data_IF_986594349244
#
_entry.id   IF_986594349244
#
_cell.length_a   1.000
_cell.length_b   1.000
_cell.length_c   1.000
_cell.angle_alpha   90.00
_cell.angle_beta   90.00
_cell.angle_gamma   90.00
#
_symmetry.space_group_name_H-M   'P 1'
#
loop_
_entity.id
_entity.type
_entity.pdbx_description
1 polymer ?
#
# COMPACT_ATOMS: atom_id res chain seq x y z
N UNK A 1 14.12 13.72 -3.42
CA UNK A 1 15.70 13.74 -2.93
C UNK A 1 16.41 14.79 -1.98
N UNK A 2 16.05 15.88 -2.01
CA UNK A 2 16.83 16.75 -1.00
C UNK A 2 16.65 16.46 0.50
N UNK A 3 15.84 16.07 0.85
CA UNK A 3 15.61 15.19 2.53
C UNK A 3 16.86 14.09 2.40
N UNK A 4 16.63 13.02 1.37
CA UNK A 4 17.49 12.37 1.34
C UNK A 4 19.12 12.30 1.23
N UNK A 5 19.64 13.42 0.58
CA UNK A 5 20.84 14.08 0.81
C UNK A 5 20.90 14.86 1.97
N UNK A 6 19.98 15.70 2.33
CA UNK A 6 20.27 15.94 3.79
C UNK A 6 20.23 15.19 4.97
N UNK A 7 19.78 13.93 4.67
CA UNK A 7 20.35 13.02 6.31
C UNK A 7 21.35 12.20 5.62
N UNK A 8 21.47 12.20 4.19
CA UNK A 8 22.99 11.33 4.27
C UNK A 8 23.97 12.50 4.62
N UNK A 9 24.35 13.46 4.10
CA UNK A 9 24.94 14.55 4.81
C UNK A 9 25.17 15.05 6.58
N UNK A 10 24.06 15.17 6.60
CA UNK A 10 24.01 15.81 8.54
C UNK A 10 23.92 14.60 9.28
N UNK A 11 23.12 13.41 9.49
CA UNK A 11 22.71 12.45 10.25
C UNK A 11 22.81 11.16 9.43
N UNK A 12 23.72 10.58 8.78
CA UNK A 12 23.52 9.37 7.84
C UNK A 12 23.00 7.97 8.79
N UNK A 13 23.36 7.95 10.36
CA UNK A 13 23.10 7.33 11.37
C UNK A 13 21.38 7.02 11.45
N UNK A 14 20.11 8.38 10.77
CA UNK A 14 18.91 7.93 10.86
C UNK A 14 18.34 7.02 10.06
N UNK A 15 17.23 6.94 10.73
CA UNK A 15 16.47 5.56 9.99
C UNK A 15 15.11 6.96 9.34
N UNK A 16 15.72 5.69 8.27
CA UNK A 16 14.47 6.86 7.41
C UNK A 16 13.72 5.85 6.44
N UNK A 17 12.38 5.62 6.49
CA UNK A 17 11.25 4.77 6.41
C UNK A 17 10.35 5.78 5.58
N UNK A 18 10.28 4.91 4.39
CA UNK A 18 9.20 5.25 3.38
C UNK A 18 8.11 4.80 3.03
N UNK A 19 7.09 5.37 3.35
CA UNK A 19 5.43 5.09 2.68
C UNK A 19 5.14 5.14 1.63
N UNK A 20 4.91 4.07 0.80
CA UNK A 20 4.72 4.39 -0.59
C UNK A 20 3.42 3.75 -0.86
N UNK A 21 3.42 3.33 -1.68
CA UNK A 21 1.71 2.60 -2.15
C UNK A 21 1.72 1.71 -3.09
N UNK A 22 0.92 0.42 -2.93
CA UNK A 22 0.32 -0.13 -3.77
C UNK A 22 -0.07 -0.14 -5.20
N UNK A 23 0.13 1.42 -5.06
CA UNK A 23 0.09 2.37 -6.57
C UNK A 23 1.09 2.24 -7.66
N UNK A 24 1.83 2.17 -7.16
CA UNK A 24 3.61 1.70 -8.19
C UNK A 24 3.62 0.51 -8.42
N UNK A 25 2.11 -0.66 -8.40
CA UNK A 25 2.50 -1.65 -9.59
C UNK A 25 1.74 -1.54 -10.46
N UNK A 26 0.55 -0.02 -10.59
CA UNK A 26 -0.15 0.38 -11.66
C UNK A 26 -1.64 -0.73 -11.76
N UNK A 27 -1.99 -0.84 -13.05
CA UNK A 27 -3.20 -1.39 -12.85
C UNK A 27 -3.29 -3.16 -13.25
N UNK A 28 -1.94 -3.60 -13.44
CA UNK A 28 -1.51 -4.67 -13.24
C UNK A 28 -2.07 -5.43 -14.50
N UNK A 29 -1.88 -4.92 -15.08
CA UNK A 29 -2.89 -5.33 -16.61
C UNK A 29 -2.50 -6.65 -17.51
N UNK A 30 -0.84 -7.48 -16.87
CA UNK A 30 -1.03 -8.93 -17.05
C UNK A 30 -1.14 -9.86 -16.57
N UNK A 31 -2.26 -9.28 -15.41
CA UNK A 31 -2.84 -10.32 -14.54
C UNK A 31 -4.27 -10.60 -14.89
N UNK A 32 -4.45 -11.56 -15.06
CA UNK A 32 -5.94 -12.47 -15.70
C UNK A 32 -6.63 -12.82 -14.48
N UNK A 33 -7.58 -11.34 -14.06
CA UNK A 33 -9.04 -11.66 -13.41
C UNK A 33 -10.06 -12.29 -13.95
N UNK A 34 -10.42 -12.70 -12.97
CA UNK A 34 -11.60 -13.90 -13.26
C UNK A 34 -12.47 -13.15 -12.55
N UNK A 35 -13.70 -12.57 -13.33
CA UNK A 35 -14.82 -12.36 -11.93
C UNK A 35 -15.64 -13.95 -11.37
N UNK A 36 -15.73 -13.92 -10.20
CA UNK A 36 -16.18 -14.99 -9.23
C UNK A 36 -17.99 -13.84 -8.97
N UNK A 37 -18.51 -14.29 -9.38
CA UNK A 37 -20.25 -14.09 -9.15
C UNK A 37 -20.48 -14.69 -7.80
N UNK A 38 -20.21 -15.91 -7.40
CA UNK A 38 -20.24 -16.41 -5.99
C UNK A 38 -19.58 -15.59 -4.73
N UNK A 39 -18.54 -15.59 -5.09
CA UNK A 39 -18.02 -14.78 -3.84
C UNK A 39 -17.94 -13.59 -3.85
N UNK A 40 -18.46 -12.90 -4.93
CA UNK A 40 -18.95 -11.25 -4.92
C UNK A 40 -17.39 -10.48 -5.12
N UNK A 41 -16.69 -11.53 -6.23
CA UNK A 41 -14.91 -10.46 -6.22
C UNK A 41 -14.51 -10.77 -7.40
N UNK A 42 -13.21 -10.01 -7.78
CA UNK A 42 -12.53 -10.96 -9.20
C UNK A 42 -11.46 -11.70 -8.17
N UNK A 43 -11.20 -12.76 -9.05
CA UNK A 43 -9.77 -13.75 -8.45
C UNK A 43 -8.59 -13.31 -9.74
N UNK A 44 -7.56 -13.06 -9.06
CA UNK A 44 -6.25 -13.70 -10.10
C UNK A 44 -6.11 -14.78 -9.98
N UNK A 45 -5.86 -15.08 -11.07
CA UNK A 45 -5.84 -16.79 -11.63
C UNK A 45 -4.41 -16.65 -11.71
N UNK A 46 -3.66 -16.24 -11.90
CA UNK A 46 -1.86 -16.09 -11.88
C UNK A 46 -1.47 -16.18 -10.32
N UNK A 47 -1.85 -15.42 -9.55
CA UNK A 47 -1.46 -14.64 -8.43
C UNK A 47 -2.46 -14.94 -7.48
N UNK A 48 -3.07 -16.18 -6.93
CA UNK A 48 -4.06 -16.14 -6.15
C UNK A 48 -3.54 -15.84 -4.97
N UNK A 49 -2.46 -15.95 -4.40
CA UNK A 49 -2.07 -15.16 -2.54
C UNK A 49 -1.84 -14.02 -2.73
N UNK A 50 -1.74 -13.14 -4.41
CA UNK A 50 -1.08 -11.59 -4.17
C UNK A 50 0.14 -12.06 -5.03
N UNK A 51 0.46 -10.21 -5.37
CA UNK A 51 1.93 -9.96 -6.14
C UNK A 51 2.52 -9.67 -4.39
N UNK A 52 4.28 -10.14 -5.06
CA UNK A 52 5.23 -10.04 -3.95
C UNK A 52 5.93 -8.44 -4.88
N UNK A 53 6.78 -8.26 -4.19
CA UNK A 53 8.09 -6.94 -4.67
C UNK A 53 8.59 -7.38 -5.47
N UNK A 54 8.45 -8.13 -5.89
CA UNK A 54 9.08 -8.80 -7.47
C UNK A 54 8.61 -8.63 -8.60
N UNK A 55 7.15 -7.81 -8.15
CA UNK A 55 6.50 -7.34 -9.88
C UNK A 55 6.66 -6.31 -9.99
N UNK A 56 6.48 -5.30 -11.50
CA UNK A 56 7.39 -4.54 -12.39
C UNK A 56 6.32 -3.58 -11.90
N UNK A 57 7.23 -2.60 -11.69
CA UNK A 57 6.41 -1.29 -11.42
C UNK A 57 5.88 -0.38 -12.79
N UNK A 58 4.48 0.05 -12.64
CA UNK A 58 3.83 0.81 -13.60
C UNK A 58 3.37 1.78 -13.23
N UNK A 59 3.68 2.77 -13.38
CA UNK A 59 3.42 4.09 -12.75
C UNK A 59 2.06 4.75 -13.47
N UNK A 60 0.85 4.63 -13.33
CA UNK A 60 0.19 4.90 -14.11
C UNK A 60 -1.02 6.53 -14.09
N UNK A 61 -0.40 6.78 -12.91
CA UNK A 61 -1.12 8.45 -12.47
C UNK A 61 0.02 9.30 -11.94
N UNK A 62 -0.38 10.81 -11.44
CA UNK A 62 0.74 11.71 -10.96
C UNK A 62 0.81 10.84 -9.75
N UNK A 63 0.07 10.46 -8.92
CA UNK A 63 0.57 10.01 -7.68
C UNK A 63 1.34 8.99 -7.74
N UNK A 64 0.65 7.82 -8.51
CA UNK A 64 1.96 6.99 -8.48
C UNK A 64 3.52 7.53 -9.25
N UNK A 65 3.32 8.06 -9.96
CA UNK A 65 4.79 8.43 -10.58
C UNK A 65 5.28 9.16 -9.51
N UNK A 66 4.64 10.20 -8.43
CA UNK A 66 5.82 10.52 -7.53
C UNK A 66 5.61 9.62 -6.28
N UNK A 67 4.49 8.62 -5.77
CA UNK A 67 5.16 7.83 -4.43
C UNK A 67 6.58 6.96 -5.60
N UNK A 68 6.27 6.51 -6.97
CA UNK A 68 7.49 5.72 -6.75
C UNK A 68 8.74 6.20 -7.20
N UNK A 69 8.88 7.43 -7.99
CA UNK A 69 10.05 7.86 -7.85
C UNK A 69 10.89 8.21 -6.62
N UNK A 70 10.21 8.50 -5.60
CA UNK A 70 10.58 8.60 -4.04
C UNK A 70 10.73 6.96 -3.59
N UNK A 71 10.14 6.26 -3.94
CA UNK A 71 10.57 4.73 -3.30
C UNK A 71 11.78 4.07 -4.22
N UNK A 72 12.20 4.25 -5.42
CA UNK A 72 13.41 4.16 -6.34
C UNK A 72 14.80 4.82 -5.53
N UNK A 73 14.29 6.70 -5.34
CA UNK A 73 15.29 6.94 -4.73
C UNK A 73 15.44 6.52 -3.23
N UNK A 74 14.67 6.22 -2.37
CA UNK A 74 14.95 5.81 -0.91
C UNK A 74 15.87 4.15 -1.05
N UNK A 75 15.61 3.26 -2.07
CA UNK A 75 15.90 2.06 -2.50
C UNK A 75 17.62 2.11 -2.00
N UNK A 76 17.51 3.41 -3.89
CA UNK A 76 19.52 3.47 -4.05
C UNK A 76 19.95 3.74 -3.05
N UNK A 77 19.15 5.09 -2.56
CA UNK A 77 19.90 5.52 -1.27
C UNK A 77 20.62 4.60 0.04
N UNK A 78 19.50 3.89 -0.17
CA UNK A 78 20.07 2.54 1.15
C UNK A 78 21.35 1.65 0.37
N UNK A 79 21.37 1.29 -1.00
CA UNK A 79 21.93 0.51 -1.45
C UNK A 79 23.13 1.13 -1.94
N UNK A 80 23.50 2.39 -2.40
CA UNK A 80 24.79 2.64 -2.72
C UNK A 80 25.16 3.20 -1.82
N UNK A 81 24.70 4.31 -0.85
CA UNK A 81 25.30 4.83 0.42
C UNK A 81 24.92 4.29 1.47
N UNK A 82 24.32 3.22 1.60
CA UNK A 82 24.75 2.11 2.88
C UNK A 82 23.39 2.59 3.86
N UNK A 83 22.66 3.79 3.72
CA UNK A 83 21.98 4.59 5.06
C UNK A 83 20.81 3.73 4.88
N UNK A 84 20.45 3.75 6.18
CA UNK A 84 19.13 2.90 6.36
C UNK A 84 17.54 3.41 6.63
N UNK A 85 17.78 3.39 5.11
CA UNK A 85 16.47 3.45 4.30
C UNK A 85 15.65 1.88 4.33
N UNK A 86 14.20 2.12 4.54
CA UNK A 86 13.45 0.95 4.20
C UNK A 86 12.05 2.02 3.42
N UNK A 87 11.62 0.72 2.84
CA UNK A 87 10.36 1.17 1.52
C UNK A 87 9.13 0.51 1.85
N UNK A 88 8.07 0.97 2.62
CA UNK A 88 6.65 0.44 2.89
C UNK A 88 5.89 0.75 1.67
N UNK A 89 5.25 -0.26 0.81
CA UNK A 89 4.34 -0.57 -0.49
C UNK A 89 3.18 -0.65 0.23
N UNK A 90 2.35 0.32 0.71
CA UNK A 90 1.32 0.15 1.55
C UNK A 90 -0.36 -0.10 0.73
N UNK A 91 -0.97 -1.13 1.03
CA UNK A 91 -2.43 -1.37 0.71
C UNK A 91 -3.17 -0.38 1.41
N UNK A 92 -4.54 -0.77 1.55
CA UNK A 92 -5.61 0.46 2.10
C UNK A 92 -5.59 0.51 3.40
N UNK A 93 -5.22 1.61 4.05
CA UNK A 93 -4.75 1.67 5.74
C UNK A 93 -6.35 1.78 6.36
N UNK A 94 -7.09 1.38 7.35
CA UNK A 94 -8.05 1.42 8.30
C UNK A 94 -7.58 1.89 9.34
N UNK A 95 -8.76 2.54 10.29
CA UNK A 95 -8.40 2.15 11.88
C UNK A 95 -9.19 3.47 12.51
N UNK A 96 -8.95 3.53 14.04
CA UNK A 96 -9.73 4.66 14.55
C UNK A 96 -9.26 5.99 14.31
N UNK A 97 -9.80 7.51 13.95
CA UNK A 97 -9.46 8.22 13.70
C UNK A 97 -9.24 8.77 12.50
N UNK A 98 -9.45 7.43 11.88
CA UNK A 98 -9.40 8.13 10.30
C UNK A 98 -10.80 8.70 9.56
N UNK A 99 -10.72 10.15 9.18
CA UNK A 99 -11.77 10.80 8.63
C UNK A 99 -12.03 10.51 7.40
N UNK A 100 -12.78 9.69 6.76
CA UNK A 100 -12.81 9.04 5.47
C UNK A 100 -13.81 10.13 4.90
N UNK A 101 -13.61 10.52 3.46
CA UNK A 101 -14.51 11.05 2.36
C UNK A 101 -14.24 10.29 0.73
N UNK A 102 -14.89 10.46 -0.09
CA UNK A 102 -15.29 9.77 -1.00
C UNK A 102 -13.79 8.95 -1.60
N UNK A 103 -13.48 10.09 -2.00
CA UNK A 103 -11.98 9.68 -2.55
C UNK A 103 -10.67 9.66 -1.87
N UNK A 104 -11.33 9.12 -0.43
CA UNK A 104 -10.01 8.58 0.55
C UNK A 104 -10.34 8.04 1.62
N UNK A 105 -9.85 6.93 1.94
CA UNK A 105 -10.17 6.42 3.42
C UNK A 105 -11.62 5.63 3.19
N UNK A 106 -11.87 5.09 1.92
CA UNK A 106 -13.18 4.35 1.59
C UNK A 106 -14.14 3.36 2.92
N UNK A 107 -13.00 2.68 3.43
CA UNK A 107 -13.73 1.97 4.50
C UNK A 107 -14.64 3.15 5.54
N UNK A 108 -13.57 3.79 5.79
CA UNK A 108 -14.42 4.57 7.08
C UNK A 108 -15.07 5.66 6.25
N UNK A 109 -15.43 5.73 5.38
CA UNK A 109 -16.55 6.72 4.49
C UNK A 109 -17.41 5.33 4.45
N UNK A 110 -17.53 4.44 3.99
CA UNK A 110 -18.81 3.74 3.77
C UNK A 110 -18.96 3.54 5.05
N UNK A 111 -18.81 3.39 6.01
CA UNK A 111 -18.75 3.18 7.60
C UNK A 111 -19.69 4.48 8.55
N UNK A 112 -18.90 5.45 7.65
CA UNK A 112 -19.75 6.50 8.03
C UNK A 112 -21.09 6.68 7.50
N UNK A 113 -21.30 6.41 6.19
CA UNK A 113 -22.33 6.23 5.25
C UNK A 113 -23.53 5.70 6.11
N UNK A 114 -23.14 3.99 6.59
CA UNK A 114 -23.84 3.18 6.73
C UNK A 114 -24.48 3.73 8.17
N UNK A 115 -24.01 3.89 8.97
CA UNK A 115 -23.94 4.70 10.24
C UNK A 115 -25.39 5.60 10.19
N UNK A 116 -25.16 6.78 9.29
CA UNK A 116 -25.86 7.89 8.87
C UNK A 116 -26.96 7.17 7.85
N UNK A 117 -26.80 6.69 7.78
CA UNK A 117 -28.01 5.60 6.50
C UNK A 117 -28.54 7.00 5.06
N UNK A 118 -27.00 7.02 4.61
CA UNK A 118 -27.16 8.17 3.63
C UNK A 118 -26.67 7.14 2.29
N UNK A 119 -26.69 7.64 1.38
CA UNK A 119 -26.42 6.92 -0.25
C UNK A 119 -25.23 6.89 -0.18
N UNK A 120 -24.75 5.51 -0.69
CA UNK A 120 -23.32 5.44 -1.21
C UNK A 120 -23.51 5.04 -2.56
N UNK A 121 -22.68 5.50 -3.32
CA UNK A 121 -22.26 5.74 -4.61
C UNK A 121 -21.11 4.27 -4.52
N UNK A 122 -20.96 3.87 -5.81
CA UNK A 122 -19.93 2.28 -5.83
C UNK A 122 -19.47 2.47 -7.48
N UNK A 123 -17.94 2.99 -7.40
CA UNK A 123 -17.75 3.33 -8.68
C UNK A 123 -17.17 1.99 -9.45
N UNK A 124 -17.66 1.82 -10.26
CA UNK A 124 -17.36 0.45 -10.98
C UNK A 124 -18.37 -0.82 -10.72
N UNK A 125 -18.14 -1.65 -10.76
CA UNK A 125 -19.20 -2.96 -10.46
C UNK A 125 -19.25 -3.68 -9.36
N UNK A 126 -18.20 -2.59 -8.30
CA UNK A 126 -17.95 -3.07 -7.05
C UNK A 126 -17.49 -4.74 -6.43
N UNK A 127 -16.81 -5.45 -7.26
CA UNK A 127 -15.91 -6.67 -7.65
C UNK A 127 -14.40 -6.41 -7.57
N UNK A 128 -14.33 -5.21 -7.20
CA UNK A 128 -13.02 -5.01 -7.57
C UNK A 128 -12.24 -5.36 -5.60
N UNK A 129 -11.18 -6.08 -5.70
CA UNK A 129 -10.99 -6.25 -4.23
C UNK A 129 -10.06 -4.98 -4.24
N UNK A 130 -9.94 -5.25 -2.58
CA UNK A 130 -8.99 -4.11 -1.73
C UNK A 130 -8.04 -5.15 -0.89
N UNK A 131 -7.26 -4.81 -0.36
CA UNK A 131 -6.36 -5.55 0.85
C UNK A 131 -6.43 -3.95 1.95
N UNK A 132 -6.91 -4.92 3.04
CA UNK A 132 -7.07 -3.99 4.08
C UNK A 132 -6.27 -3.89 5.26
N UNK A 133 -5.35 -3.17 5.57
CA UNK A 133 -4.35 -3.03 6.08
C UNK A 133 -4.76 -2.25 7.70
N UNK A 134 -5.19 -2.77 9.08
CA UNK A 134 -5.32 -2.47 10.07
C UNK A 134 -4.34 -1.57 10.44
N UNK A 135 -4.38 -0.18 10.74
CA UNK A 135 -3.38 0.86 11.50
C UNK A 135 -2.45 0.10 12.53
N UNK A 136 -3.12 -0.37 13.63
CA UNK A 136 -2.02 -1.14 14.25
C UNK A 136 -1.06 -1.90 13.84
N UNK A 137 -1.30 -2.78 12.83
CA UNK A 137 -0.07 -3.78 12.09
C UNK A 137 1.09 -3.02 11.21
N UNK A 138 0.54 -1.92 11.10
CA UNK A 138 0.94 -1.07 9.90
C UNK A 138 1.91 -0.48 11.02
N UNK A 139 1.44 -0.01 12.34
CA UNK A 139 2.41 0.81 13.64
C UNK A 139 3.37 -0.18 14.33
N UNK A 140 3.00 -1.61 13.57
CA UNK A 140 3.78 -2.79 14.06
C UNK A 140 4.80 -3.24 13.56
N UNK A 141 4.51 -3.08 12.09
CA UNK A 141 5.78 -3.17 11.05
C UNK A 141 6.93 -2.28 11.01
N UNK A 142 5.61 -0.53 11.12
CA UNK A 142 7.36 0.07 11.30
C UNK A 142 8.18 0.37 13.05
N UNK A 143 7.17 -0.78 13.93
CA UNK A 143 8.91 -0.59 14.88
C UNK A 143 9.44 -1.89 14.70
N UNK A 144 9.12 -2.87 13.88
CA UNK A 144 9.80 -4.27 13.91
C UNK A 144 10.73 -3.59 12.84
N UNK A 145 10.18 -2.66 11.94
CA UNK A 145 11.34 -2.39 10.75
C UNK A 145 12.74 -1.50 11.36
N UNK A 146 12.67 -0.55 12.53
CA UNK A 146 13.11 0.26 13.22
C UNK A 146 14.08 -0.74 13.92
N UNK A 147 13.34 -1.79 14.74
CA UNK A 147 14.17 -2.56 15.34
C UNK A 147 15.08 -3.44 14.44
N UNK A 148 15.02 -3.75 13.35
CA UNK A 148 15.56 -4.56 12.61
C UNK A 148 16.22 -3.82 11.48
N UNK A 149 16.53 -3.21 11.40
CA UNK A 149 17.14 -1.59 10.34
C UNK A 149 18.64 -2.09 9.60
N UNK A 150 18.93 -2.61 10.61
CA UNK A 150 20.63 -3.22 9.75
C UNK A 150 20.38 -4.49 9.15
N UNK A 151 19.24 -5.26 9.33
CA UNK A 151 19.26 -6.56 8.27
C UNK A 151 18.97 -5.88 7.32
N UNK A 152 17.06 -5.15 7.16
CA UNK A 152 16.63 -4.81 6.29
C UNK A 152 17.12 -3.62 5.62
N UNK A 153 17.82 -2.73 5.53
CA UNK A 153 18.10 -1.44 4.78
C UNK A 153 17.98 -1.34 3.33
N UNK A 154 18.00 -0.62 2.77
CA UNK A 154 17.79 -0.72 1.53
C UNK A 154 16.91 -2.07 0.74
N UNK A 155 16.00 -2.49 1.43
CA UNK A 155 14.83 -3.14 1.28
C UNK A 155 13.40 -2.67 0.95
N UNK A 156 12.63 -3.41 0.49
CA UNK A 156 11.14 -3.18 0.22
C UNK A 156 10.47 -3.76 0.76
N UNK A 157 9.21 -3.50 1.11
CA UNK A 157 7.93 -4.43 1.41
C UNK A 157 6.94 -3.96 1.38
N UNK A 158 5.88 -4.75 0.58
CA UNK A 158 4.56 -4.71 0.26
C UNK A 158 3.96 -4.87 1.84
N UNK A 159 3.18 -4.00 2.34
CA UNK A 159 2.53 -4.03 3.91
C UNK A 159 0.93 -4.14 3.44
N UNK A 160 0.41 -4.98 3.68
CA UNK A 160 -0.96 -5.31 3.76
C UNK A 160 -1.63 -6.02 4.62
N UNK A 161 -2.91 -6.16 5.22
CA UNK A 161 -3.21 -7.05 5.62
C UNK A 161 -3.43 -8.45 5.48
N UNK A 162 -2.87 -9.07 4.39
CA UNK A 162 -3.10 -10.52 3.68
C UNK A 162 -4.33 -11.15 3.56
N UNK A 163 -4.03 -12.20 2.49
CA UNK A 163 -5.00 -12.75 1.37
C UNK A 163 -6.65 -13.27 2.22
N UNK A 164 -6.56 -13.36 3.70
CA UNK A 164 -7.75 -13.08 4.69
C UNK A 164 -8.60 -12.10 4.80
N UNK A 165 -7.79 -10.30 4.67
CA UNK A 165 -8.37 -9.15 4.76
C UNK A 165 -8.47 -8.43 3.50
N UNK A 166 -8.27 -9.42 2.56
CA UNK A 166 -8.89 -9.11 0.68
C UNK A 166 -10.04 -9.08 0.46
N UNK A 167 -10.90 -7.92 0.70
CA UNK A 167 -12.26 -7.60 0.49
C UNK A 167 -12.64 -7.17 -1.42
N UNK A 168 -13.35 -7.32 -1.39
CA UNK A 168 -14.13 -6.63 -2.79
C UNK A 168 -15.17 -5.63 -2.07
N UNK A 169 -15.67 -4.76 -2.75
CA UNK A 169 -16.46 -3.76 -2.39
C UNK A 169 -17.54 -3.95 -1.80
N UNK A 170 -18.29 -5.30 -2.56
CA UNK A 170 -19.74 -5.92 -2.38
C UNK A 170 -19.63 -6.58 -1.16
N UNK A 171 -18.43 -6.94 -0.74
CA UNK A 171 -18.29 -7.98 0.40
C UNK A 171 -18.16 -7.06 1.74
N UNK A 172 -17.95 -6.11 1.25
CA UNK A 172 -17.40 -4.92 3.07
C UNK A 172 -18.99 -4.20 3.22
N UNK A 173 -20.26 -4.02 1.98
CA UNK A 173 -21.87 -3.78 2.08
C UNK A 173 -22.68 -5.35 2.18
#
# INVERSE_FOLDING_TARGET
FKLLETIRINNPKAIFIYSSTNKVYGDLNKHILKKNLMKNNYQDICHPDGIDESENLDFISPYGCSKGAADLYCLDYGRVFKMNTVVFRQSCIYGPFQFGVEDQGWIAFFSKQFLFKKNLTIYGDGYQIRDLLYVEDLINAYELAIRNISKIKGQVFNIGGGINNAYSLLQVI
#
